data_IF_413201814382
#
_entry.id   IF_413201814382
#
_cell.length_a   1.000
_cell.length_b   1.000
_cell.length_c   1.000
_cell.angle_alpha   90.00
_cell.angle_beta   90.00
_cell.angle_gamma   90.00
#
_symmetry.space_group_name_H-M   'P 1'
#
loop_
_entity.id
_entity.type
_entity.pdbx_description
1 polymer ?
#
# COMPACT_ATOMS: atom_id res chain seq x y z
N UNK A 1 -29.54 -18.59 2.83
CA UNK A 1 -28.71 -18.42 2.65
C UNK A 1 -28.16 -17.25 3.12
N UNK A 2 -27.35 -16.73 4.09
CA UNK A 2 -26.75 -15.57 4.58
C UNK A 2 -25.90 -15.30 3.70
N UNK A 3 -25.97 -13.76 3.14
CA UNK A 3 -25.03 -13.01 2.32
C UNK A 3 -23.89 -12.45 3.19
N UNK A 4 -22.61 -13.08 3.49
CA UNK A 4 -21.33 -12.78 4.32
C UNK A 4 -21.37 -11.15 3.89
N UNK A 5 -21.76 -10.46 4.42
CA UNK A 5 -21.08 -9.16 4.14
C UNK A 5 -19.88 -8.76 4.10
N UNK A 6 -19.15 -7.69 3.67
CA UNK A 6 -18.06 -7.64 3.36
C UNK A 6 -17.24 -6.88 4.76
N UNK A 7 -16.75 -7.98 5.10
CA UNK A 7 -15.83 -6.98 5.94
C UNK A 7 -14.62 -6.13 5.71
N UNK A 8 -14.46 -4.95 6.19
CA UNK A 8 -13.24 -4.12 5.63
C UNK A 8 -11.95 -4.87 6.32
N UNK A 9 -10.54 -4.60 5.52
CA UNK A 9 -9.59 -5.03 5.61
C UNK A 9 -9.10 -4.48 7.17
N UNK A 10 -8.94 -5.41 8.20
CA UNK A 10 -8.14 -4.25 9.35
C UNK A 10 -7.01 -3.77 9.23
N UNK A 11 -6.09 -4.08 8.36
CA UNK A 11 -5.05 -3.28 8.18
C UNK A 11 -4.86 -1.66 7.55
N UNK A 12 -6.24 -1.76 6.63
CA UNK A 12 -5.97 -0.37 5.98
C UNK A 12 -7.40 -0.05 6.93
N UNK A 13 -7.96 -0.21 7.85
CA UNK A 13 -8.87 0.61 8.93
C UNK A 13 -7.95 1.18 10.12
N UNK A 14 -6.86 0.55 9.97
CA UNK A 14 -5.94 0.94 11.30
C UNK A 14 -4.90 1.52 10.57
N UNK A 15 -5.01 2.19 9.47
CA UNK A 15 -3.84 3.08 9.14
C UNK A 15 -4.14 4.32 9.15
N UNK A 16 -2.67 4.76 9.99
CA UNK A 16 -2.54 6.18 10.83
C UNK A 16 -3.55 6.45 11.90
N UNK A 17 -3.46 5.16 12.99
CA UNK A 17 -3.71 5.13 13.95
C UNK A 17 -2.74 4.77 14.86
N UNK A 18 -2.77 3.05 14.63
CA UNK A 18 -1.63 2.01 15.14
C UNK A 18 -0.84 1.68 13.70
N UNK A 19 -1.27 1.88 13.12
CA UNK A 19 0.02 1.45 12.36
C UNK A 19 0.31 2.44 11.11
N UNK A 20 1.43 2.71 11.02
CA UNK A 20 2.72 4.12 9.89
C UNK A 20 2.57 3.48 8.75
N UNK A 21 2.52 4.44 8.16
CA UNK A 21 2.70 4.32 6.36
C UNK A 21 3.85 3.32 6.00
N UNK A 22 3.86 2.43 5.13
CA UNK A 22 5.05 1.45 4.78
C UNK A 22 6.06 1.86 4.17
N UNK A 23 5.08 3.22 3.21
CA UNK A 23 5.90 4.13 2.52
C UNK A 23 5.79 5.81 2.91
N UNK A 24 6.97 6.03 3.21
CA UNK A 24 7.25 7.41 3.94
C UNK A 24 8.14 8.42 3.15
N UNK A 25 7.68 8.82 2.09
CA UNK A 25 7.65 9.61 0.74
C UNK A 25 6.51 10.58 0.59
N UNK A 26 7.31 11.91 -0.09
CA UNK A 26 6.12 12.89 -0.31
C UNK A 26 6.95 13.24 -1.41
N UNK A 27 5.94 13.46 -2.72
CA UNK A 27 5.63 13.19 -4.08
C UNK A 27 4.99 15.03 -4.85
N UNK A 28 5.27 15.21 -5.57
CA UNK A 28 4.43 16.29 -6.25
C UNK A 28 3.54 15.26 -6.75
N UNK A 29 2.59 16.06 -6.84
CA UNK A 29 1.56 15.09 -7.61
C UNK A 29 1.25 14.86 -8.69
N UNK A 30 2.17 15.83 -9.74
CA UNK A 30 2.56 15.50 -11.15
C UNK A 30 3.39 14.19 -11.47
N UNK A 31 4.72 13.57 -9.97
CA UNK A 31 5.73 13.02 -10.01
C UNK A 31 5.18 11.44 -9.20
N UNK A 32 4.14 11.59 -8.29
CA UNK A 32 3.30 10.25 -7.62
C UNK A 32 3.36 9.45 -8.23
N UNK A 33 2.78 9.68 -9.58
CA UNK A 33 2.21 8.09 -10.30
C UNK A 33 4.02 7.39 -10.53
N UNK A 34 4.66 8.25 -11.13
CA UNK A 34 5.97 7.51 -11.85
C UNK A 34 6.31 7.26 -10.41
N UNK A 35 6.73 7.76 -9.58
CA UNK A 35 7.08 6.80 -8.02
C UNK A 35 6.72 6.11 -7.46
N UNK A 36 5.62 6.38 -7.43
CA UNK A 36 4.54 4.61 -6.89
C UNK A 36 5.39 3.77 -8.29
N UNK A 37 4.97 3.77 -9.18
CA UNK A 37 5.64 3.00 -9.95
C UNK A 37 6.37 1.99 -10.20
N UNK A 38 7.87 2.74 -9.94
CA UNK A 38 9.24 2.59 -9.61
C UNK A 38 9.40 2.20 -8.03
N UNK A 39 8.71 2.52 -7.24
CA UNK A 39 8.44 1.61 -5.74
C UNK A 39 7.80 0.57 -5.98
N UNK A 40 6.33 0.31 -6.73
CA UNK A 40 6.33 -1.45 -6.76
C UNK A 40 7.34 -2.25 -7.99
N UNK A 41 7.81 -2.03 -8.69
CA UNK A 41 9.30 -2.28 -9.40
C UNK A 41 10.25 -3.02 -8.26
N UNK A 42 10.74 -2.17 -7.96
CA UNK A 42 11.74 -2.23 -6.45
C UNK A 42 11.17 -3.39 -5.87
N UNK A 43 10.18 -3.28 -5.24
CA UNK A 43 9.73 -4.49 -4.14
C UNK A 43 9.00 -5.77 -4.99
N UNK A 44 8.72 -5.51 -5.99
CA UNK A 44 8.69 -6.77 -6.94
C UNK A 44 10.21 -7.77 -7.38
N UNK A 45 10.66 -6.42 -7.50
CA UNK A 45 12.19 -6.97 -7.93
C UNK A 45 12.85 -8.05 -6.39
N UNK A 46 12.53 -7.10 -5.20
CA UNK A 46 12.91 -7.60 -4.26
C UNK A 46 12.70 -8.93 -3.54
N UNK A 47 10.97 -9.31 -3.73
CA UNK A 47 10.33 -10.46 -3.57
C UNK A 47 10.52 -11.33 -4.55
N UNK A 48 11.16 -11.08 -5.65
CA UNK A 48 11.35 -12.21 -6.55
C UNK A 48 13.01 -13.08 -5.95
N UNK A 49 13.75 -11.87 -5.25
CA UNK A 49 15.28 -12.25 -4.91
C UNK A 49 15.33 -13.23 -3.80
N UNK A 50 14.67 -13.06 -3.14
CA UNK A 50 14.27 -13.51 -1.78
C UNK A 50 13.19 -14.83 -2.10
#
# INVERSE_FOLDING_TARGET
MVFMGQKINPLGFRLGTNQAHYSLWFSQPKTYAENLQEDQKIRAFIKNYV
#
